data_IF_141399176044
#
_entry.id   IF_141399176044
#
_cell.length_a   1.000
_cell.length_b   1.000
_cell.length_c   1.000
_cell.angle_alpha   90.00
_cell.angle_beta   90.00
_cell.angle_gamma   90.00
#
_symmetry.space_group_name_H-M   'P 1'
#
loop_
_entity.id
_entity.type
_entity.pdbx_description
1 polymer ?
#
# COMPACT_ATOMS: atom_id res chain seq x y z
N UNK A 1 5.12 -5.24 19.08
CA UNK A 1 5.45 -5.34 17.39
C UNK A 1 4.54 -4.36 16.71
N UNK A 2 4.49 -3.60 15.59
CA UNK A 2 3.72 -3.25 15.15
C UNK A 2 3.93 -4.27 13.42
N UNK A 3 2.72 -4.67 12.93
CA UNK A 3 2.54 -5.18 11.75
C UNK A 3 2.45 -3.93 10.45
N UNK A 4 3.24 -4.71 9.81
CA UNK A 4 3.66 -3.26 8.40
C UNK A 4 2.86 -4.40 7.25
N UNK A 5 1.70 -4.44 6.40
CA UNK A 5 1.52 -4.77 5.29
C UNK A 5 2.05 -4.08 4.24
N UNK A 6 2.68 -4.79 3.51
CA UNK A 6 3.40 -4.26 2.46
C UNK A 6 2.56 -4.70 0.92
N UNK A 7 1.83 -3.88 -0.16
CA UNK A 7 1.17 -3.82 -1.34
C UNK A 7 1.95 -3.44 -2.00
N UNK A 8 2.63 -4.30 -3.57
CA UNK A 8 3.52 -3.54 -4.39
C UNK A 8 2.30 -2.79 -5.58
N UNK A 9 2.70 -2.58 -6.32
CA UNK A 9 2.04 -1.80 -7.30
C UNK A 9 2.84 -2.20 -8.55
N UNK A 10 1.74 -2.62 -9.83
CA UNK A 10 2.15 -2.91 -10.92
C UNK A 10 2.88 -1.81 -11.77
N UNK A 11 4.21 -2.40 -12.23
CA UNK A 11 5.05 -1.87 -13.12
C UNK A 11 4.86 -0.96 -13.98
N UNK A 12 3.66 -0.80 -14.60
CA UNK A 12 3.43 -0.29 -15.76
C UNK A 12 1.90 0.64 -16.01
N UNK A 13 2.42 2.27 -16.57
CA UNK A 13 0.89 2.97 -16.59
C UNK A 13 -0.03 2.37 -17.42
N UNK A 14 -0.30 1.34 -17.91
CA UNK A 14 -1.05 0.91 -18.76
C UNK A 14 -2.27 0.21 -17.65
N UNK A 15 -1.43 -0.06 -15.92
CA UNK A 15 -3.10 -0.50 -15.13
C UNK A 15 -2.91 0.62 -13.80
N UNK A 16 -3.53 1.90 -14.53
CA UNK A 16 -4.14 2.67 -13.88
C UNK A 16 -4.86 2.58 -12.97
N UNK A 17 -6.18 2.18 -13.50
CA UNK A 17 -7.34 1.34 -12.32
C UNK A 17 -6.88 0.15 -11.36
N UNK A 18 -5.82 -0.74 -12.20
CA UNK A 18 -5.30 -1.49 -11.25
C UNK A 18 -4.56 -0.57 -9.23
N UNK A 19 -4.13 0.36 -10.22
CA UNK A 19 -2.97 1.24 -8.90
C UNK A 19 -3.86 2.22 -8.12
N UNK A 20 -5.01 2.90 -8.66
CA UNK A 20 -6.36 3.23 -7.58
C UNK A 20 -6.53 2.36 -7.04
N UNK A 21 -6.87 1.44 -7.19
CA UNK A 21 -7.51 0.00 -6.48
C UNK A 21 -6.79 -0.30 -4.91
N UNK A 22 -5.15 -0.35 -5.72
CA UNK A 22 -4.50 -0.42 -4.73
C UNK A 22 -4.39 0.75 -3.72
N UNK A 23 -4.31 2.01 -4.19
CA UNK A 23 -3.76 2.89 -3.36
C UNK A 23 -5.48 3.16 -2.34
N UNK A 24 -6.52 2.79 -2.74
CA UNK A 24 -7.08 3.34 -1.75
C UNK A 24 -7.69 2.23 -0.58
N UNK A 25 -6.58 1.13 -0.85
CA UNK A 25 -6.83 0.07 0.42
C UNK A 25 -4.94 0.31 1.27
N UNK A 26 -4.35 1.10 0.91
CA UNK A 26 -3.14 1.63 1.94
C UNK A 26 -3.45 3.08 2.82
N UNK A 27 -2.80 3.11 3.81
CA UNK A 27 -2.61 4.27 5.05
C UNK A 27 -1.50 5.00 4.40
N UNK A 28 -0.90 4.46 3.26
CA UNK A 28 0.67 5.52 3.29
C UNK A 28 1.50 4.65 2.08
N UNK A 29 2.13 5.71 1.85
CA UNK A 29 3.25 5.27 0.41
C UNK A 29 4.62 5.35 0.64
N UNK A 30 5.26 4.88 -0.28
CA UNK A 30 6.56 4.55 -0.17
C UNK A 30 7.00 4.97 -1.80
N UNK A 31 7.32 5.69 -1.83
CA UNK A 31 7.75 6.35 -3.21
C UNK A 31 9.25 5.84 -3.33
N UNK A 32 9.44 4.69 -4.29
CA UNK A 32 10.66 4.22 -4.37
C UNK A 32 11.14 4.80 -6.00
N UNK A 33 12.73 5.81 -5.95
CA UNK A 33 13.09 6.27 -6.88
C UNK A 33 14.58 5.33 -7.22
N UNK A 34 14.95 5.16 -8.26
CA UNK A 34 16.33 5.21 -8.73
C UNK A 34 17.36 6.26 -8.57
N UNK A 35 18.58 5.95 -8.02
CA UNK A 35 19.27 7.21 -7.63
C UNK A 35 20.17 7.42 -8.99
N UNK A 36 20.08 6.67 -9.74
CA UNK A 36 20.74 7.12 -10.95
C UNK A 36 19.52 7.37 -11.72
N UNK A 37 18.49 7.24 -12.24
CA UNK A 37 17.44 7.53 -13.23
C UNK A 37 16.57 8.40 -12.69
N UNK A 38 16.48 8.59 -11.10
CA UNK A 38 15.39 9.70 -11.19
C UNK A 38 13.46 9.56 -11.32
N UNK A 39 12.98 10.02 -11.13
CA UNK A 39 11.46 10.03 -11.08
C UNK A 39 11.11 9.73 -12.84
N UNK A 40 10.77 8.63 -13.26
CA UNK A 40 9.89 7.87 -14.05
C UNK A 40 8.70 8.31 -14.62
N UNK A 41 8.17 8.47 -15.98
CA UNK A 41 6.35 9.07 -16.30
C UNK A 41 5.89 8.12 -15.25
N UNK A 42 6.20 6.54 -14.41
CA UNK A 42 5.07 5.64 -13.99
C UNK A 42 5.36 7.02 -12.47
N UNK A 43 6.50 6.84 -11.76
CA UNK A 43 6.46 7.57 -10.44
C UNK A 43 5.51 9.05 -10.64
N UNK A 44 5.34 9.73 -11.83
CA UNK A 44 4.59 11.02 -11.97
C UNK A 44 3.68 10.45 -11.89
N UNK A 45 2.86 9.64 -12.27
CA UNK A 45 1.67 9.11 -12.53
C UNK A 45 0.93 8.05 -10.87
N UNK A 46 2.02 7.72 -10.20
CA UNK A 46 1.25 7.05 -9.04
C UNK A 46 1.30 8.25 -7.85
N UNK A 47 2.77 9.32 -8.22
CA UNK A 47 2.79 10.03 -7.10
C UNK A 47 1.37 11.01 -6.91
N UNK A 48 1.21 11.63 -8.07
CA UNK A 48 -0.28 12.60 -9.00
C UNK A 48 -1.71 11.75 -8.04
N UNK A 49 -1.96 10.45 -8.29
CA UNK A 49 -2.58 9.60 -7.96
C UNK A 49 -2.79 9.59 -5.97
N UNK A 50 -1.37 9.57 -5.48
CA UNK A 50 -1.05 9.22 -4.07
C UNK A 50 -2.00 10.91 -3.20
N UNK A 51 -0.77 12.33 -4.26
CA UNK A 51 -1.52 13.23 -3.52
C UNK A 51 -2.88 13.68 -3.53
N UNK A 52 -3.73 13.37 -4.87
CA UNK A 52 -5.17 13.24 -5.38
C UNK A 52 -6.11 12.83 -3.98
N UNK A 53 -5.47 11.58 -3.41
CA UNK A 53 -6.29 10.29 -2.19
C UNK A 53 -5.84 11.09 -0.58
N UNK A 54 -5.01 12.08 -1.12
CA UNK A 54 -4.15 13.13 0.29
C UNK A 54 -3.14 11.64 1.16
N UNK A 55 -2.69 10.40 0.43
CA UNK A 55 -2.31 9.60 1.39
C UNK A 55 -0.74 10.33 1.37
N UNK A 56 0.08 10.23 3.09
CA UNK A 56 0.77 10.62 3.50
C UNK A 56 1.86 9.35 2.68
N UNK A 57 2.89 9.53 2.35
CA UNK A 57 4.31 9.33 1.45
C UNK A 57 5.65 9.51 1.81
N UNK A 58 6.36 8.83 1.64
CA UNK A 58 8.09 8.87 2.28
C UNK A 58 8.32 8.39 0.82
N UNK A 59 9.30 9.36 0.28
CA UNK A 59 10.19 8.83 -0.59
C UNK A 59 11.85 7.95 -0.24
N UNK A 60 12.33 7.33 -0.87
CA UNK A 60 12.80 6.05 -0.99
C UNK A 60 13.65 6.58 -2.08
N UNK A 61 15.18 7.09 -1.92
CA UNK A 61 15.72 7.06 -3.10
C UNK A 61 17.08 5.75 -2.99
N UNK A 62 16.82 5.01 -3.70
CA UNK A 62 17.24 3.65 -3.69
C UNK A 62 18.39 3.13 -4.58
N UNK A 63 19.27 2.41 -4.56
CA UNK A 63 20.43 2.08 -5.52
C UNK A 63 21.82 3.00 -5.27
N UNK A 64 20.96 4.00 -3.91
CA UNK A 64 22.50 5.03 -3.72
C UNK A 64 23.74 3.92 -3.99
N UNK A 65 24.05 2.61 -3.74
CA UNK A 65 25.73 1.82 -4.09
C UNK A 65 25.90 1.59 -5.31
N UNK A 66 24.99 2.01 -6.24
CA UNK A 66 25.50 2.17 -7.52
C UNK A 66 26.83 3.32 -7.90
N UNK A 67 27.70 3.11 -8.92
CA UNK A 67 28.76 3.89 -9.40
C UNK A 67 28.40 5.79 -9.61
N UNK A 68 27.11 5.37 -10.77
CA UNK A 68 26.54 6.30 -11.43
C UNK A 68 25.86 7.02 -10.48
N UNK A 69 25.12 6.54 -9.07
CA UNK A 69 24.22 7.07 -8.37
C UNK A 69 24.52 8.64 -8.12
N UNK A 70 23.21 9.45 -8.06
CA UNK A 70 23.37 10.84 -7.87
C UNK A 70 21.88 11.26 -7.10
N UNK A 71 22.03 10.44 -6.01
CA UNK A 71 20.94 10.60 -4.72
C UNK A 71 20.61 12.06 -4.67
N UNK A 72 21.51 13.30 -4.30
CA UNK A 72 20.88 14.85 -3.90
C UNK A 72 20.66 15.30 -5.50
N UNK A 73 21.15 15.08 -6.55
CA UNK A 73 19.94 15.44 -7.83
C UNK A 73 18.86 14.89 -7.88
N UNK A 74 18.91 13.53 -7.75
CA UNK A 74 17.33 13.00 -7.09
C UNK A 74 16.37 13.43 -6.76
N UNK A 75 16.93 13.87 -5.47
CA UNK A 75 15.67 14.91 -4.29
C UNK A 75 15.39 15.38 -4.49
N UNK A 76 16.11 16.45 -5.68
CA UNK A 76 15.65 17.90 -6.60
C UNK A 76 14.70 17.53 -7.17
N UNK A 77 14.75 16.32 -8.64
CA UNK A 77 14.06 16.26 -9.25
C UNK A 77 12.45 15.48 -8.69
N UNK A 78 13.20 15.19 -7.18
CA UNK A 78 11.67 14.61 -7.10
C UNK A 78 11.02 15.56 -6.36
N UNK A 79 11.45 16.41 -5.59
CA UNK A 79 10.53 18.09 -5.37
C UNK A 79 10.20 18.84 -5.91
N UNK A 80 11.24 18.58 -7.16
CA UNK A 80 10.15 19.74 -8.79
C UNK A 80 9.44 19.02 -9.61
N UNK A 81 9.11 17.26 -8.80
CA UNK A 81 7.43 16.74 -9.64
C UNK A 81 6.79 17.16 -8.57
N UNK A 82 7.08 17.22 -7.47
CA UNK A 82 5.52 17.62 -6.14
C UNK A 82 5.62 19.09 -6.76
N UNK A 83 6.63 19.69 -6.87
CA UNK A 83 6.12 20.98 -7.43
C UNK A 83 4.71 21.14 -8.31
N UNK A 84 5.57 20.51 -9.66
CA UNK A 84 4.88 20.64 -11.44
C UNK A 84 3.32 19.56 -10.69
N UNK A 85 3.14 18.89 -9.40
CA UNK A 85 1.91 17.95 -9.04
C UNK A 85 0.77 19.18 -8.30
N UNK A 86 1.71 20.08 -7.84
CA UNK A 86 1.09 20.84 -7.00
C UNK A 86 0.70 20.19 -5.59
N UNK A 87 1.72 19.71 -4.94
CA UNK A 87 2.02 19.62 -3.61
C UNK A 87 1.80 20.87 -2.98
N UNK A 88 0.82 20.38 -1.65
CA UNK A 88 0.85 21.73 -0.37
C UNK A 88 1.95 21.37 0.43
N UNK A 89 2.54 22.15 1.19
CA UNK A 89 3.49 22.71 2.34
C UNK A 89 3.79 21.15 2.66
N UNK A 90 2.76 20.45 3.65
CA UNK A 90 2.54 19.13 4.14
C UNK A 90 3.15 18.15 3.36
N UNK A 91 2.80 17.87 2.09
CA UNK A 91 3.08 17.14 1.27
C UNK A 91 4.04 17.05 0.74
N UNK A 92 5.16 18.87 0.37
CA UNK A 92 6.24 18.79 0.22
C UNK A 92 7.31 18.65 1.47
N UNK A 93 7.02 18.56 2.32
CA UNK A 93 7.68 18.08 3.88
C UNK A 93 7.98 16.52 4.03
N UNK A 94 7.49 15.85 3.37
CA UNK A 94 7.04 14.52 2.94
C UNK A 94 8.61 14.10 3.37
N UNK A 95 9.41 13.11 3.99
CA UNK A 95 10.57 12.60 4.59
C UNK A 95 11.10 11.71 3.25
N UNK A 96 12.31 12.24 3.42
CA UNK A 96 13.10 11.27 2.35
C UNK A 96 13.97 10.19 3.10
N UNK A 97 14.77 9.28 2.67
CA UNK A 97 15.20 8.36 2.85
C UNK A 97 16.01 7.46 1.75
N UNK A 98 17.49 7.31 2.40
CA UNK A 98 18.35 6.90 1.24
C UNK A 98 18.87 5.48 1.56
N UNK A 99 18.50 4.74 0.45
CA UNK A 99 18.72 3.19 0.75
C UNK A 99 19.54 2.28 -0.26
N UNK A 100 20.55 1.12 -0.25
CA UNK A 100 20.83 0.29 -1.20
C UNK A 100 19.67 -1.14 -0.78
N UNK A 101 18.46 -1.63 -1.49
CA UNK A 101 17.74 -2.55 -1.13
C UNK A 101 18.86 -3.64 -1.49
N UNK A 102 19.92 -3.90 -2.30
CA UNK A 102 20.48 -4.95 -2.28
C UNK A 102 21.56 -5.69 -1.17
N UNK A 103 21.88 -4.23 -0.87
CA UNK A 103 23.22 -4.49 0.53
C UNK A 103 21.88 -4.08 2.35
N UNK A 104 20.78 -3.77 1.75
CA UNK A 104 19.98 -4.49 2.44
C UNK A 104 20.04 -3.21 3.91
N UNK A 105 20.46 -2.17 3.45
CA UNK A 105 21.02 -0.45 4.10
C UNK A 105 20.24 0.50 3.83
N UNK A 106 19.81 1.41 4.92
CA UNK A 106 18.71 2.45 4.86
C UNK A 106 19.61 3.55 5.28
N UNK A 107 19.38 4.69 5.09
CA UNK A 107 20.05 6.17 6.30
C UNK A 107 18.97 7.01 5.95
N UNK A 108 18.90 8.22 6.71
CA UNK A 108 18.22 9.36 6.75
C UNK A 108 18.99 10.45 5.85
N UNK A 109 20.21 10.36 6.08
CA UNK A 109 21.32 11.26 5.92
C UNK A 109 22.45 10.39 4.86
N UNK A 110 22.72 11.34 3.73
CA UNK A 110 24.29 10.84 3.04
C UNK A 110 25.28 10.22 3.44
N UNK A 111 25.56 11.51 4.66
CA UNK A 111 26.81 11.31 5.60
C UNK A 111 26.97 9.90 6.58
N UNK A 112 25.67 9.27 6.37
CA UNK A 112 25.59 8.38 7.86
C UNK A 112 26.20 7.19 7.06
N UNK A 113 26.75 6.05 7.77
CA UNK A 113 26.87 4.82 7.08
C UNK A 113 25.87 3.91 7.42
N UNK A 114 25.32 3.67 6.31
CA UNK A 114 23.90 2.38 6.47
C UNK A 114 24.07 0.94 7.24
N UNK A 115 23.61 0.71 8.20
CA UNK A 115 23.93 -0.99 8.79
C UNK A 115 23.17 -1.74 8.60
N UNK A 116 21.94 -1.04 8.16
CA UNK A 116 20.59 -2.11 8.10
C UNK A 116 19.03 -1.36 7.89
N UNK A 117 18.46 -1.99 7.04
CA UNK A 117 16.95 -1.47 7.08
C UNK A 117 16.14 -0.50 8.15
N UNK A 118 16.31 -0.44 9.43
CA UNK A 118 15.84 0.20 10.15
C UNK A 118 15.56 1.79 10.06
N UNK A 119 16.52 2.35 9.76
CA UNK A 119 15.75 3.97 9.09
C UNK A 119 14.58 4.15 8.52
N UNK A 120 14.41 2.93 7.55
CA UNK A 120 13.33 2.84 6.86
C UNK A 120 12.47 2.58 7.55
N UNK A 121 12.18 1.54 8.19
CA UNK A 121 11.01 1.09 9.12
C UNK A 121 10.24 2.64 10.91
N UNK A 122 11.38 2.95 11.03
CA UNK A 122 11.12 3.64 11.85
C UNK A 122 10.46 4.89 11.39
N UNK A 123 11.00 5.78 9.88
CA UNK A 123 10.40 6.58 9.45
C UNK A 123 9.04 5.98 8.88
N UNK A 124 8.29 5.10 8.21
CA UNK A 124 7.35 4.04 8.24
C UNK A 124 6.49 4.53 9.47
N UNK A 125 6.91 4.00 10.67
CA UNK A 125 6.18 4.37 11.81
C UNK A 125 5.29 5.04 12.40
N UNK A 126 6.63 6.72 12.04
CA UNK A 126 6.77 7.66 12.45
C UNK A 126 5.84 8.52 11.69
N UNK A 127 5.77 8.41 10.45
CA UNK A 127 5.22 9.21 9.30
C UNK A 127 3.87 8.46 8.61
N UNK A 128 3.37 7.24 8.98
CA UNK A 128 2.44 6.90 8.32
C UNK A 128 1.61 6.54 9.22
N UNK A 129 0.51 7.02 9.41
CA UNK A 129 -0.41 6.80 10.76
C UNK A 129 -1.30 5.12 10.00
N UNK A 130 -1.78 4.79 11.68
CA UNK A 130 -2.30 3.50 11.80
C UNK A 130 -3.51 3.71 11.41
N UNK A 131 -4.13 2.18 10.60
CA UNK A 131 -5.44 2.69 9.71
C UNK A 131 -6.84 3.14 11.12
N UNK A 132 -7.73 3.94 10.71
CA UNK A 132 -8.37 4.33 10.86
C UNK A 132 -9.95 3.91 10.90
N UNK A 133 -10.54 3.68 11.99
CA UNK A 133 -11.90 2.75 11.94
C UNK A 133 -12.55 2.92 12.53
N UNK A 134 -13.91 2.17 13.07
CA UNK A 134 -14.34 1.70 13.98
C UNK A 134 -14.12 0.62 14.41
N UNK A 135 -13.30 -0.33 15.33
CA UNK A 135 -13.79 -1.88 15.48
C UNK A 135 -15.04 -2.49 15.93
N UNK A 136 -15.94 -1.35 16.37
CA UNK A 136 -17.52 -1.51 16.99
C UNK A 136 -18.33 -1.70 15.86
N UNK A 137 -17.94 -1.31 15.12
CA UNK A 137 -19.14 -0.70 13.59
C UNK A 137 -19.40 -2.30 13.26
N UNK A 138 -20.20 -2.30 12.43
CA UNK A 138 -20.47 -3.22 11.29
C UNK A 138 -19.83 -3.13 10.67
N UNK A 139 -19.41 -4.73 10.34
CA UNK A 139 -18.31 -5.16 9.23
C UNK A 139 -18.52 -4.23 7.78
N UNK A 140 -17.56 -3.91 7.78
CA UNK A 140 -17.04 -2.93 6.34
C UNK A 140 -15.71 -3.82 5.44
N UNK A 141 -15.93 -4.13 4.33
CA UNK A 141 -14.67 -4.52 3.79
C UNK A 141 -14.62 -4.23 2.27
N UNK A 142 -13.85 -3.50 1.79
CA UNK A 142 -13.52 -2.59 0.22
C UNK A 142 -12.51 -3.94 -0.18
N UNK A 143 -13.19 -4.96 -0.92
CA UNK A 143 -12.70 -5.67 -2.48
C UNK A 143 -12.30 -5.02 -3.00
N UNK A 144 -10.72 -4.90 -3.52
CA UNK A 144 -10.06 -4.16 -4.33
C UNK A 144 -9.03 -4.69 -5.50
N UNK A 145 -9.50 -6.05 -5.20
CA UNK A 145 -8.22 -7.30 -6.49
C UNK A 145 -8.98 -8.69 -5.86
N UNK A 146 -9.41 -8.97 -6.89
CA UNK A 146 -9.84 -10.28 -7.14
C UNK A 146 -8.25 -11.58 -7.81
N UNK A 147 -8.73 -12.55 -6.69
CA UNK A 147 -7.67 -13.80 -6.82
C UNK A 147 -8.46 -14.97 -7.15
N UNK A 148 -7.49 -16.20 -7.74
CA UNK A 148 -8.34 -17.22 -8.22
C UNK A 148 -8.05 -18.51 -7.30
N UNK A 149 -8.44 -19.71 -6.63
CA UNK A 149 -7.47 -20.69 -6.87
C UNK A 149 -8.27 -21.97 -6.61
N UNK A 150 -8.14 -22.85 -7.40
CA UNK A 150 -8.12 -24.05 -7.88
C UNK A 150 -9.39 -24.58 -6.55
N UNK A 151 -8.67 -24.43 -5.94
CA UNK A 151 -9.91 -25.50 -4.73
C UNK A 151 -10.74 -24.53 -4.00
N UNK A 152 -10.94 -23.23 -4.12
CA UNK A 152 -11.99 -22.67 -3.28
C UNK A 152 -12.54 -21.52 -4.50
N UNK A 153 -11.65 -21.48 -5.56
CA UNK A 153 -12.47 -20.48 -6.51
C UNK A 153 -12.07 -19.20 -6.63
N UNK A 154 -12.96 -17.99 -6.69
CA UNK A 154 -12.47 -16.64 -6.76
C UNK A 154 -12.86 -16.56 -5.14
N UNK A 155 -11.51 -15.48 -4.85
CA UNK A 155 -11.16 -14.70 -3.67
C UNK A 155 -11.01 -13.53 -3.91
N UNK A 156 -11.70 -12.60 -2.97
CA UNK A 156 -11.47 -11.21 -2.61
C UNK A 156 -10.32 -10.76 -2.03
N UNK A 157 -9.85 -9.51 -2.49
CA UNK A 157 -8.67 -9.17 -1.34
C UNK A 157 -9.14 -7.98 -0.95
N UNK A 158 -9.38 -7.57 0.02
CA UNK A 158 -9.06 -6.05 0.41
C UNK A 158 -8.75 -5.60 1.96
N UNK A 159 -9.14 -4.39 2.09
CA UNK A 159 -9.04 -4.07 3.86
C UNK A 159 -10.47 -4.00 4.71
N UNK A 160 -10.11 -4.22 6.06
CA UNK A 160 -11.57 -4.01 6.79
C UNK A 160 -11.41 -2.91 7.00
N UNK A 161 -12.37 -1.47 6.76
CA UNK A 161 -12.82 -0.93 7.08
C UNK A 161 -12.97 -0.52 8.19
N UNK A 162 -13.94 -0.98 8.82
CA UNK A 162 -14.66 -0.68 9.99
C UNK A 162 -15.09 -2.90 10.52
N UNK A 163 -15.22 -2.53 11.49
CA UNK A 163 -15.43 -4.12 12.45
C UNK A 163 -14.86 -4.65 12.45
N UNK A 164 -15.06 -5.89 12.41
CA UNK A 164 -14.54 -7.11 12.51
C UNK A 164 -15.37 -8.39 11.55
N UNK A 165 -14.53 -8.97 10.55
CA UNK A 165 -14.50 -10.24 9.81
C UNK A 165 -14.55 -11.79 10.36
N UNK A 166 -15.51 -12.44 10.71
CA UNK A 166 -15.39 -14.03 10.93
C UNK A 166 -15.55 -15.01 9.57
N UNK A 167 -14.87 -16.26 10.00
CA UNK A 167 -15.45 -17.63 9.04
C UNK A 167 -17.10 -17.87 9.63
N UNK A 168 -17.66 -18.32 8.65
CA UNK A 168 -19.04 -18.34 8.81
C UNK A 168 -19.69 -17.17 8.74
N UNK A 169 -19.10 -15.96 8.94
CA UNK A 169 -20.38 -14.94 9.01
C UNK A 169 -21.20 -14.84 7.67
N UNK A 170 -22.32 -14.48 8.52
CA UNK A 170 -23.00 -13.71 7.02
C UNK A 170 -22.77 -12.24 6.55
N UNK A 171 -22.67 -11.99 5.23
CA UNK A 171 -22.40 -10.77 4.83
C UNK A 171 -23.34 -10.72 3.90
N UNK A 172 -23.22 -8.78 3.52
CA UNK A 172 -23.87 -8.59 2.16
C UNK A 172 -22.86 -8.42 0.97
N UNK A 173 -23.23 -8.36 0.10
CA UNK A 173 -22.44 -8.14 -1.54
C UNK A 173 -22.54 -6.45 -1.90
N UNK A 174 -22.07 -5.98 -1.80
CA UNK A 174 -22.65 -4.37 -2.66
C UNK A 174 -21.48 -3.80 -3.74
N UNK A 175 -22.52 -3.10 -4.17
CA UNK A 175 -21.44 -2.90 -5.47
C UNK A 175 -22.25 -1.32 -5.39
N UNK A 176 -20.87 -0.48 -4.88
CA UNK A 176 -21.13 1.27 -5.19
C UNK A 176 -21.40 1.42 -6.77
N UNK A 177 -21.21 1.07 -7.61
CA UNK A 177 -21.70 1.37 -8.68
C UNK A 177 -23.28 1.02 -9.34
N UNK A 178 -23.42 -0.48 -8.79
CA UNK A 178 -24.64 -0.89 -8.89
C UNK A 178 -25.18 -1.12 -7.88
N UNK A 179 -26.05 -0.31 -7.24
CA UNK A 179 -26.99 -0.30 -6.71
C UNK A 179 -28.26 -1.81 -6.33
N UNK A 180 -28.23 -2.61 -7.85
CA UNK A 180 -28.78 -3.50 -7.71
C UNK A 180 -28.23 -4.71 -7.61
N UNK A 181 -27.00 -4.67 -7.46
CA UNK A 181 -26.05 -6.25 -6.44
C UNK A 181 -26.11 -5.68 -5.05
N UNK A 182 -26.85 -6.39 -4.78
CA UNK A 182 -27.55 -6.83 -3.27
C UNK A 182 -27.71 -8.09 -2.72
N UNK A 183 -26.65 -9.03 -2.40
CA UNK A 183 -26.48 -10.35 -2.16
C UNK A 183 -26.07 -10.76 -0.64
N UNK A 184 -26.67 -11.75 -0.18
CA UNK A 184 -26.36 -12.25 0.94
C UNK A 184 -25.08 -13.63 0.45
N UNK A 185 -24.23 -13.56 1.24
CA UNK A 185 -23.12 -14.17 0.97
C UNK A 185 -22.78 -14.54 2.59
N UNK A 186 -21.89 -15.98 2.18
CA UNK A 186 -21.60 -16.42 3.64
C UNK A 186 -19.92 -16.72 3.69
N UNK A 187 -19.00 -16.16 4.27
CA UNK A 187 -17.40 -16.23 4.50
C UNK A 187 -17.59 -17.55 4.75
N UNK A 188 -16.82 -18.23 3.67
CA UNK A 188 -16.30 -19.95 3.85
C UNK A 188 -14.74 -19.76 4.41
N UNK A 189 -14.17 -19.13 3.97
CA UNK A 189 -12.77 -19.33 4.33
C UNK A 189 -11.78 -17.25 4.55
N UNK A 190 -11.04 -17.21 5.58
CA UNK A 190 -10.51 -15.71 5.70
C UNK A 190 -8.95 -15.90 6.13
N UNK A 191 -8.19 -15.59 5.27
CA UNK A 191 -6.85 -15.50 5.25
C UNK A 191 -5.80 -14.52 5.38
N UNK A 192 -5.07 -13.95 6.54
CA UNK A 192 -4.29 -12.59 6.15
C UNK A 192 -3.14 -12.85 5.92
N UNK A 193 -2.40 -12.10 5.74
CA UNK A 193 -0.95 -12.02 4.98
C UNK A 193 0.02 -12.37 5.89
N UNK A 194 1.14 -13.60 5.71
CA UNK A 194 2.35 -13.95 6.49
C UNK A 194 3.21 -13.32 5.72
N UNK A 195 4.29 -12.32 4.84
CA UNK A 195 5.15 -12.30 3.73
C UNK A 195 4.03 -12.29 2.76
N UNK A 196 4.72 -13.30 1.90
CA UNK A 196 4.07 -13.91 0.61
C UNK A 196 3.06 -14.55 0.92
N UNK A 197 3.00 -15.37 2.19
CA UNK A 197 1.72 -16.33 2.04
C UNK A 197 0.67 -15.80 3.05
N UNK A 198 -0.48 -16.59 1.96
CA UNK A 198 -1.85 -16.61 2.63
C UNK A 198 -2.29 -17.41 3.81
N UNK A 199 -1.89 -16.93 5.03
CA UNK A 199 -2.59 -17.83 6.11
C UNK A 199 -3.81 -17.73 6.61
N UNK A 200 -4.34 -18.87 7.10
CA UNK A 200 -5.96 -19.20 7.54
C UNK A 200 -6.16 -18.53 8.80
N UNK A 201 -6.85 -17.49 8.98
CA UNK A 201 -7.27 -17.13 10.12
C UNK A 201 -8.81 -17.33 10.56
N UNK A 202 -9.41 -17.40 11.47
CA UNK A 202 -10.56 -16.98 12.18
C UNK A 202 -11.73 -16.61 12.08
N UNK A 203 -10.93 -15.06 12.00
CA UNK A 203 -11.09 -13.37 12.60
C UNK A 203 -10.06 -12.53 12.17
N UNK A 204 -10.72 -11.07 11.79
CA UNK A 204 -9.99 -10.12 11.11
C UNK A 204 -10.55 -8.85 11.69
N UNK A 205 -9.86 -7.57 12.12
CA UNK A 205 -10.45 -6.62 12.28
C UNK A 205 -9.99 -5.27 11.88
N UNK A 206 -10.53 -4.35 11.92
CA UNK A 206 -9.44 -2.88 11.28
C UNK A 206 -8.56 -2.81 11.03
N UNK A 207 -8.42 -2.49 9.79
CA UNK A 207 -6.64 -2.42 9.28
C UNK A 207 -6.15 -3.65 8.55
N UNK A 208 -6.98 -4.55 9.02
CA UNK A 208 -6.38 -6.18 8.05
C UNK A 208 -6.49 -6.21 6.74
N UNK A 209 -5.46 -5.96 5.95
CA UNK A 209 -5.44 -6.77 4.76
C UNK A 209 -5.92 -8.30 4.49
N UNK A 210 -7.20 -8.74 4.40
CA UNK A 210 -7.40 -10.29 4.48
C UNK A 210 -7.81 -10.42 3.13
N UNK A 211 -8.07 -11.84 2.82
CA UNK A 211 -8.21 -12.62 1.22
C UNK A 211 -9.58 -13.70 2.05
N UNK A 212 -10.90 -13.15 1.11
CA UNK A 212 -12.05 -13.94 1.56
C UNK A 212 -12.65 -14.88 0.35
N UNK A 213 -12.91 -16.02 0.79
CA UNK A 213 -13.82 -17.27 0.03
C UNK A 213 -14.87 -17.08 0.37
N UNK A 214 -15.94 -17.87 -0.67
CA UNK A 214 -17.47 -17.66 -0.14
C UNK A 214 -17.86 -17.13 -1.33
N UNK A 215 -17.62 -16.05 -1.65
CA UNK A 215 -17.97 -14.95 -2.63
C UNK A 215 -17.87 -15.15 -4.23
N UNK A 216 -18.84 -16.03 -4.70
CA UNK A 216 -18.57 -16.64 -5.95
C UNK A 216 -18.79 -15.62 -7.09
N UNK A 217 -19.58 -15.15 -6.89
CA UNK A 217 -19.95 -14.32 -7.91
C UNK A 217 -19.66 -12.37 -7.29
N UNK A 218 -18.54 -12.72 -7.20
CA UNK A 218 -17.71 -10.92 -7.07
C UNK A 218 -17.26 -10.70 -8.73
#
# INVERSE_FOLDING_TARGET
>A
GVKINIVDTPGHADFGGEVERVLKMVDGVILVVDAFEGPMPQTKFVTKKALELNLPFIVCINKIDRPEARPEEVMDEVLELLLELDADDEQLDSPFVYASAKSGIAMLELSENGTDMKPLFETIIKHIPAPTGDPDADTQILISTIDYNEYVGRIGIGKVENGSIRVNQDALLVNHHDPSVNKKVKISKLYEFDGLNKVEVNDATVGSIVAISGIADI
#
